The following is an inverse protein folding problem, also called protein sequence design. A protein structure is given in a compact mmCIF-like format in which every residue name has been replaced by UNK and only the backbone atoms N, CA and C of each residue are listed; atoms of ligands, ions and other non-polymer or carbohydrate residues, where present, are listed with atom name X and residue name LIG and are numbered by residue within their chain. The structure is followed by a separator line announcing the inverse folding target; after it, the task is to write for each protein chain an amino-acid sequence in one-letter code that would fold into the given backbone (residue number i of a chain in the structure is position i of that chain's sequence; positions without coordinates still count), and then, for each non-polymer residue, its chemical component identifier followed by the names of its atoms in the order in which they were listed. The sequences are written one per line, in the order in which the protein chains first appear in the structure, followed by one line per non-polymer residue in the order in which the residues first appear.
data_IF_758106825987
#
_entry.id   IF_758106825987
#
_cell.length_a   1.000
_cell.length_b   1.000
_cell.length_c   1.000
_cell.angle_alpha   90.00
_cell.angle_beta   90.00
_cell.angle_gamma   90.00
#
_symmetry.space_group_name_H-M   'P 1'
#
loop_
_entity.id
_entity.type
_entity.pdbx_description
1 polymer ?
#
# COMPACT_ATOMS: atom_id res chain seq x y z
N UNK A 1 -7.37 -3.55 0.85
CA UNK A 1 -6.18 -2.84 -0.01
C UNK A 1 -6.08 -3.22 -1.77
N UNK A 2 -6.26 -4.84 -1.59
CA UNK A 2 -5.93 -5.34 -2.82
C UNK A 2 -6.82 -4.73 -4.06
N UNK A 3 -8.50 -4.65 -3.75
CA UNK A 3 -9.25 -4.27 -4.72
C UNK A 3 -9.19 -2.43 -4.82
N UNK A 4 -8.52 -1.80 -4.00
CA UNK A 4 -7.88 -0.59 -3.57
C UNK A 4 -6.56 -0.33 -4.16
N UNK A 5 -5.83 -1.06 -4.74
CA UNK A 5 -4.91 -0.96 -5.62
C UNK A 5 -5.06 -1.32 -7.09
N UNK A 6 -5.55 -1.92 -7.07
CA UNK A 6 -6.40 -2.56 -8.74
C UNK A 6 -7.26 -1.15 -9.10
N UNK A 7 -7.94 -0.70 -8.22
CA UNK A 7 -9.10 0.58 -9.07
C UNK A 7 -7.51 1.86 -8.86
N UNK A 8 -6.53 1.83 -8.61
CA UNK A 8 -5.70 2.97 -8.95
C UNK A 8 -4.83 2.10 -10.27
N UNK A 9 -4.63 1.45 -10.29
CA UNK A 9 -3.82 0.76 -11.16
C UNK A 9 -4.89 0.33 -13.00
N UNK A 10 -5.71 0.56 -12.79
CA UNK A 10 -6.63 0.14 -13.64
C UNK A 10 -6.83 1.86 -13.94
N UNK A 11 -7.34 2.61 -13.10
CA UNK A 11 -7.45 3.67 -13.64
C UNK A 11 -6.98 5.35 -13.94
N UNK A 12 -6.03 4.78 -13.20
CA UNK A 12 -4.17 5.45 -13.26
C UNK A 12 -3.63 5.25 -14.69
N UNK A 13 -3.40 3.86 -15.22
CA UNK A 13 -3.10 3.40 -16.40
C UNK A 13 -4.27 4.05 -17.74
N UNK A 14 -5.22 3.85 -17.16
CA UNK A 14 -6.07 4.13 -18.25
C UNK A 14 -5.85 5.73 -18.92
N UNK A 15 -5.92 6.76 -17.94
CA UNK A 15 -5.92 8.00 -17.78
C UNK A 15 -4.68 8.72 -18.02
N UNK A 16 -3.46 8.07 -17.40
CA UNK A 16 -2.32 9.06 -17.18
C UNK A 16 -1.24 7.89 -17.55
N UNK A 17 -1.26 6.75 -18.36
CA UNK A 17 -0.31 5.80 -18.96
C UNK A 17 -0.30 5.57 -20.16
N UNK A 18 0.87 5.60 -21.16
CA UNK A 18 0.50 4.94 -22.42
C UNK A 18 1.70 3.71 -22.50
N UNK A 19 1.53 2.99 -23.86
CA UNK A 19 2.84 1.74 -24.02
C UNK A 19 4.15 2.62 -23.65
N UNK A 20 5.02 2.00 -23.03
CA UNK A 20 6.29 2.15 -22.95
C UNK A 20 6.23 3.08 -21.55
N UNK A 21 5.28 3.91 -20.83
CA UNK A 21 5.29 4.34 -19.51
C UNK A 21 5.61 3.15 -18.36
N UNK A 22 6.06 4.06 -17.23
CA UNK A 22 7.27 3.24 -16.27
C UNK A 22 6.03 3.37 -14.82
N UNK A 23 6.09 2.34 -13.70
CA UNK A 23 5.83 2.32 -12.33
C UNK A 23 6.65 1.48 -11.59
N UNK A 24 7.27 2.74 -10.79
CA UNK A 24 8.30 1.62 -9.81
C UNK A 24 7.34 1.06 -8.30
N UNK A 25 7.87 -0.29 -8.45
CA UNK A 25 7.61 -0.79 -7.21
C UNK A 25 8.89 -1.40 -6.68
N UNK A 26 8.79 -1.78 -5.30
CA UNK A 26 9.40 -2.00 -4.11
C UNK A 26 9.65 -3.42 -4.22
N UNK A 27 10.93 -4.03 -4.39
CA UNK A 27 11.18 -5.44 -4.08
C UNK A 27 10.67 -6.10 -3.14
N UNK A 28 9.88 -5.45 -2.48
CA UNK A 28 9.48 -5.86 -0.66
C UNK A 28 8.05 -6.16 -0.96
N UNK A 29 7.57 -6.10 -2.04
CA UNK A 29 6.18 -5.65 -1.94
C UNK A 29 5.05 -6.98 -1.90
N UNK A 30 3.73 -6.66 -1.63
CA UNK A 30 2.84 -7.78 -1.53
C UNK A 30 2.62 -8.28 -2.81
N UNK A 31 2.19 -9.43 -3.11
CA UNK A 31 1.63 -9.48 -4.23
C UNK A 31 0.09 -8.90 -4.72
N UNK A 32 -0.21 -8.47 -3.72
CA UNK A 32 -1.71 -6.98 -4.30
C UNK A 32 -0.78 -6.09 -4.46
N UNK A 33 0.33 -5.41 -4.65
CA UNK A 33 0.75 -4.52 -4.77
C UNK A 33 1.88 -4.90 -6.23
N UNK A 34 2.14 -5.91 -6.67
CA UNK A 34 2.60 -6.81 -7.98
C UNK A 34 1.78 -6.65 -9.05
N UNK A 35 1.19 -7.35 -9.02
CA UNK A 35 0.31 -8.63 -9.57
C UNK A 35 -0.75 -7.66 -10.39
N UNK A 36 -1.18 -6.27 -9.74
CA UNK A 36 -1.88 -5.67 -10.56
C UNK A 36 -1.62 -4.72 -11.74
N UNK A 37 -0.08 -4.15 -11.28
CA UNK A 37 1.06 -3.82 -12.29
C UNK A 37 1.43 -4.60 -13.77
N UNK A 38 1.26 -5.96 -13.30
CA UNK A 38 1.92 -6.63 -14.01
C UNK A 38 0.57 -7.07 -15.27
N UNK A 39 -0.44 -7.00 -14.90
CA UNK A 39 -1.55 -7.08 -15.48
C UNK A 39 -1.79 -5.80 -16.34
N UNK A 40 -1.40 -4.45 -15.79
CA UNK A 40 -1.38 -3.42 -16.80
C UNK A 40 -0.09 -3.35 -18.30
N UNK A 41 0.60 -3.89 -17.53
CA UNK A 41 1.79 -4.35 -18.05
C UNK A 41 1.20 -5.08 -19.74
N UNK A 42 0.70 -6.13 -19.36
CA UNK A 42 0.19 -6.97 -19.90
C UNK A 42 -1.29 -6.44 -20.83
N UNK A 43 -1.97 -5.74 -20.55
CA UNK A 43 -2.74 -5.14 -21.09
C UNK A 43 -2.52 -3.66 -21.94
N UNK A 44 -1.85 -3.19 -21.52
CA UNK A 44 -1.29 -1.32 -22.02
C UNK A 44 -0.15 -1.30 -22.17
N UNK A 45 0.90 -2.36 -22.07
CA UNK A 45 2.51 -2.44 -22.58
C UNK A 45 3.15 -1.19 -21.53
N UNK A 46 2.49 -1.21 -20.56
CA UNK A 46 3.39 -0.12 -19.17
C UNK A 46 4.54 -1.38 -18.67
N UNK A 47 5.89 -0.28 -18.10
CA UNK A 47 7.05 -1.19 -17.77
C UNK A 47 7.05 -1.09 -16.29
N UNK A 48 6.99 -2.47 -15.43
CA UNK A 48 7.61 -2.23 -14.13
C UNK A 48 8.42 -2.27 -13.78
N UNK A 49 9.31 -1.01 -13.40
CA UNK A 49 10.49 -1.43 -12.70
C UNK A 49 10.71 -1.83 -11.11
N UNK A 50 11.82 -2.32 -10.36
CA UNK A 50 12.15 -3.29 -9.58
C UNK A 50 12.82 -1.80 -8.49
N UNK A 51 12.26 -1.48 -7.22
CA UNK A 51 13.33 -0.73 -6.28
C UNK A 51 14.00 -1.91 -5.62
N UNK A 52 15.07 -1.86 -5.52
CA UNK A 52 15.77 -3.04 -4.63
C UNK A 52 15.75 -2.82 -3.00
N UNK A 53 16.06 -3.60 -2.35
CA UNK A 53 16.26 -3.45 -0.73
C UNK A 53 18.00 -4.06 -0.70
N UNK A 54 18.28 -4.16 0.39
CA UNK A 54 19.75 -4.29 0.79
C UNK A 54 19.43 -5.58 1.70
N UNK A 55 20.84 -5.92 2.27
CA UNK A 55 20.86 -7.58 3.17
C UNK A 55 20.41 -7.29 4.71
N UNK A 56 20.03 -6.33 4.91
CA UNK A 56 18.77 -5.29 6.26
C UNK A 56 17.46 -5.59 5.63
N UNK A 57 17.12 -5.56 4.69
CA UNK A 57 16.02 -5.08 4.53
C UNK A 57 15.76 -3.84 3.93
N UNK A 58 16.47 -3.14 3.84
CA UNK A 58 16.85 -1.36 3.76
C UNK A 58 16.42 -1.30 2.24
N UNK A 59 15.25 -0.09 1.36
CA UNK A 59 15.18 0.01 0.37
C UNK A 59 16.84 1.13 -0.02
N UNK A 60 17.19 0.67 -1.07
CA UNK A 60 18.22 1.14 -1.66
C UNK A 60 17.56 2.58 -2.01
N UNK A 61 16.99 3.56 -1.52
CA UNK A 61 16.56 4.52 -1.69
C UNK A 61 17.42 5.73 -2.56
N UNK A 62 18.59 5.60 -2.36
CA UNK A 62 19.60 6.34 -3.45
C UNK A 62 19.79 5.75 -4.94
N UNK A 63 19.09 4.92 -5.32
CA UNK A 63 18.88 4.12 -6.76
C UNK A 63 17.50 4.77 -7.20
N UNK A 64 16.50 5.16 -6.47
CA UNK A 64 15.38 5.23 -6.67
C UNK A 64 15.31 6.68 -7.16
N UNK A 65 16.25 8.05 -7.35
CA UNK A 65 16.38 9.09 -7.64
C UNK A 65 16.73 8.93 -9.51
N UNK A 66 17.85 7.68 -9.42
CA UNK A 66 18.59 7.60 -10.82
C UNK A 66 17.76 6.39 -11.51
N UNK A 67 16.42 5.74 -11.15
CA UNK A 67 15.09 5.16 -12.02
C UNK A 67 14.50 6.24 -12.55
N UNK A 68 14.48 6.87 -11.81
CA UNK A 68 13.34 8.29 -12.42
C UNK A 68 13.84 8.79 -13.40
N UNK A 69 12.78 8.54 -14.59
CA UNK A 69 13.00 9.40 -16.28
C UNK A 69 11.72 10.19 -16.17
N UNK A 70 11.64 10.66 -17.86
CA UNK A 70 10.40 11.12 -18.63
C UNK A 70 9.37 9.85 -18.69
N UNK A 71 9.73 8.79 -18.40
CA UNK A 71 8.94 7.65 -18.84
C UNK A 71 7.87 7.04 -17.34
N UNK A 72 8.57 7.72 -16.67
CA UNK A 72 8.43 7.28 -14.69
C UNK A 72 7.10 7.71 -14.65
N UNK A 73 5.85 7.36 -14.15
CA UNK A 73 4.65 8.41 -13.89
C UNK A 73 3.67 8.10 -12.19
N UNK A 74 4.29 6.87 -11.78
CA UNK A 74 3.76 6.72 -10.02
C UNK A 74 5.23 5.80 -9.76
N UNK A 75 5.09 5.90 -8.50
CA UNK A 75 6.18 5.35 -7.51
C UNK A 75 4.65 4.50 -6.61
N UNK A 76 4.94 3.21 -6.49
CA UNK A 76 4.16 2.14 -5.55
C UNK A 76 4.90 1.48 -4.70
N UNK A 77 4.51 1.41 -3.27
CA UNK A 77 5.73 0.92 -2.66
C UNK A 77 4.57 0.34 -1.08
N UNK A 78 5.30 -0.39 -0.14
CA UNK A 78 4.34 -0.69 0.47
C UNK A 78 5.35 0.02 2.39
N UNK A 79 4.26 0.49 2.83
CA UNK A 79 4.55 1.30 4.09
C UNK A 79 5.80 0.60 5.41
N UNK A 80 5.01 -0.97 5.63
CA UNK A 80 5.36 -2.20 6.06
C UNK A 80 5.94 -2.77 5.56
N UNK A 81 6.70 -3.84 5.32
CA UNK A 81 7.05 -4.92 4.52
C UNK A 81 6.36 -6.16 5.47
N UNK A 82 5.16 -6.75 4.66
CA UNK A 82 4.29 -8.12 5.06
C UNK A 82 5.69 -9.23 5.75
N UNK A 83 6.41 -9.35 5.40
CA UNK A 83 7.90 -10.60 5.27
C UNK A 83 8.64 -9.94 6.12
N UNK A 84 9.36 -8.64 6.00
CA UNK A 84 10.78 -8.43 6.57
C UNK A 84 10.32 -7.39 7.68
N UNK A 85 9.07 -6.93 8.00
CA UNK A 85 8.68 -6.04 8.98
C UNK A 85 9.50 -4.34 8.47
N UNK A 86 10.45 -4.70 7.68
CA UNK A 86 11.07 -2.99 7.44
C UNK A 86 10.11 -1.92 7.19
N UNK A 87 10.19 -1.16 8.29
CA UNK A 87 9.31 0.05 8.18
C UNK A 87 9.76 1.45 6.73
N UNK A 88 8.98 1.70 6.25
CA UNK A 88 10.06 2.45 4.91
C UNK A 88 9.82 3.91 5.06
N UNK A 89 10.80 4.92 4.73
CA UNK A 89 10.37 6.09 5.11
C UNK A 89 9.78 6.79 3.51
N UNK A 90 8.38 6.30 3.39
CA UNK A 90 7.26 6.89 2.82
C UNK A 90 7.25 8.42 2.68
N UNK A 91 7.74 9.51 3.71
CA UNK A 91 8.08 10.71 3.29
C UNK A 91 9.23 11.16 2.40
N UNK A 92 9.99 10.17 2.70
CA UNK A 92 11.38 10.59 2.14
C UNK A 92 10.98 10.31 0.28
N UNK A 93 10.38 9.17 0.47
CA UNK A 93 10.24 8.64 -1.29
C UNK A 93 9.23 9.54 -1.77
N UNK A 94 8.54 9.95 -1.29
CA UNK A 94 7.30 11.24 -1.66
C UNK A 94 7.96 12.43 -2.15
N UNK A 95 8.70 12.46 -1.34
CA UNK A 95 9.44 13.87 -1.64
C UNK A 95 11.02 13.91 -2.43
N UNK A 96 11.13 12.59 -2.90
CA UNK A 96 11.72 12.50 -4.04
C UNK A 96 10.98 12.50 -5.15
N UNK A 97 9.85 11.80 -5.37
CA UNK A 97 8.84 11.29 -6.88
C UNK A 97 8.75 12.66 -6.91
N UNK A 98 7.95 13.35 -5.73
CA UNK A 98 7.34 14.86 -5.86
C UNK A 98 8.05 16.01 -6.85
N UNK A 99 9.51 16.06 -6.41
CA UNK A 99 10.40 16.74 -7.29
C UNK A 99 10.04 16.50 -8.87
N UNK A 100 9.98 15.27 -9.53
CA UNK A 100 9.47 15.10 -10.51
C UNK A 100 7.94 15.36 -11.36
N UNK A 101 7.36 15.55 -9.92
CA UNK A 101 5.99 15.51 -10.57
C UNK A 101 5.35 13.96 -10.46
N UNK A 102 5.69 12.82 -10.14
CA UNK A 102 6.01 11.48 -10.09
C UNK A 102 4.24 11.29 -8.48
N UNK A 103 3.36 11.07 -8.62
CA UNK A 103 2.52 10.33 -7.84
C UNK A 103 3.10 9.44 -7.09
N UNK A 104 2.69 8.81 -5.41
CA UNK A 104 3.21 8.13 -4.71
C UNK A 104 1.78 7.32 -4.35
N UNK A 105 1.79 5.97 -4.75
CA UNK A 105 0.58 5.00 -4.16
C UNK A 105 0.93 4.20 -2.82
N UNK A 106 0.96 4.05 -1.79
CA UNK A 106 1.19 3.62 -0.54
C UNK A 106 0.13 2.08 0.01
N UNK A 107 0.63 1.40 -0.02
CA UNK A 107 0.39 -0.08 0.61
C UNK A 107 0.27 0.24 2.30
N UNK A 108 -1.10 0.60 2.85
CA UNK A 108 -0.71 0.71 4.06
C UNK A 108 -1.38 -0.33 5.16
N UNK A 109 -1.38 -1.19 4.89
CA UNK A 109 -1.94 -2.74 4.74
C UNK A 109 -1.51 -3.41 6.38
N UNK A 110 0.26 -3.01 6.25
CA UNK A 110 0.90 -3.94 7.82
C UNK A 110 1.12 -2.42 8.24
N UNK A 111 0.59 -1.24 8.33
CA UNK A 111 0.90 0.15 9.16
C UNK A 111 -0.39 0.57 9.66
N UNK A 112 -1.27 0.53 9.49
CA UNK A 112 -2.36 1.37 10.15
C UNK A 112 -2.70 0.59 11.58
N UNK A 113 -2.52 -0.77 11.17
CA UNK A 113 -3.38 -1.63 12.88
C UNK A 113 -1.85 -1.82 13.98
N UNK A 114 -0.95 -0.80 13.35
CA UNK A 114 0.89 -0.69 14.25
C UNK A 114 0.74 0.35 15.19
N UNK A 115 0.47 1.29 14.20
CA UNK A 115 1.22 2.70 14.12
C UNK A 115 0.39 3.79 13.78
N UNK A 116 0.41 4.95 14.31
CA UNK A 116 -0.05 6.20 13.64
C UNK A 116 0.15 6.53 12.48
N UNK A 117 -0.77 6.42 11.45
CA UNK A 117 -0.74 7.08 10.07
C UNK A 117 -1.40 8.70 9.51
N UNK A 118 -0.19 9.34 9.41
CA UNK A 118 -0.82 10.61 9.08
C UNK A 118 -0.70 11.00 7.50
N UNK A 119 -1.81 10.54 6.75
CA UNK A 119 -1.50 10.83 5.16
C UNK A 119 -0.94 11.97 4.67
N UNK A 120 -1.21 13.19 5.35
CA UNK A 120 -1.10 14.60 5.09
C UNK A 120 0.74 14.50 5.41
N UNK A 121 0.80 14.11 6.41
CA UNK A 121 2.41 14.09 6.72
C UNK A 121 3.44 13.45 5.99
N UNK A 122 2.77 12.21 5.43
CA UNK A 122 3.13 11.41 4.72
C UNK A 122 3.61 12.30 3.40
N UNK A 123 2.31 12.85 3.06
CA UNK A 123 2.34 13.81 1.90
C UNK A 123 2.01 12.62 0.23
N UNK A 124 1.41 11.18 0.68
CA UNK A 124 1.19 10.38 -0.48
C UNK A 124 0.19 10.35 -0.99
N UNK A 125 0.06 10.58 -2.68
CA UNK A 125 -1.38 10.48 -3.24
C UNK A 125 -2.31 9.57 -2.96
N UNK A 126 -1.71 8.21 -2.97
CA UNK A 126 -2.83 6.98 -2.86
C UNK A 126 -2.41 6.77 -1.17
N UNK A 127 -3.10 6.17 -0.93
CA UNK A 127 -2.86 5.46 0.57
C UNK A 127 -4.34 3.99 0.40
N UNK A 128 -3.86 2.86 0.64
CA UNK A 128 -4.55 1.68 0.82
C UNK A 128 -4.46 0.74 1.80
N UNK A 129 -5.58 0.38 2.50
CA UNK A 129 -5.37 -0.67 3.71
C UNK A 129 -6.46 -1.55 3.94
N UNK A 130 -6.96 -2.16 4.55
CA UNK A 130 -7.92 -3.16 5.07
C UNK A 130 -8.21 -3.67 5.78
N UNK A 131 -9.74 -3.85 6.93
CA UNK A 131 -10.40 -3.76 7.95
C UNK A 131 -9.92 -4.86 8.18
N UNK A 132 -9.51 -5.81 7.60
CA UNK A 132 -9.53 -6.79 8.53
C UNK A 132 -8.20 -7.48 9.28
N UNK A 133 -7.26 -6.36 9.28
CA UNK A 133 -5.63 -6.16 9.37
C UNK A 133 -5.93 -5.31 11.46
N UNK A 134 -7.25 -4.50 10.74
CA UNK A 134 -6.94 -3.28 11.74
C UNK A 134 -8.09 -3.88 12.92
N UNK A 135 -8.23 -5.14 13.18
CA UNK A 135 -9.71 -6.00 14.40
C UNK A 135 -11.04 -5.63 13.71
N UNK A 136 -10.83 -5.21 12.17
CA UNK A 136 -12.27 -5.03 11.59
C UNK A 136 -12.53 -6.49 10.68
N UNK A 137 -14.21 -6.32 10.20
CA UNK A 137 -14.27 -7.29 9.25
C UNK A 137 -13.63 -7.92 7.79
N UNK A 138 -13.78 -8.53 7.31
CA UNK A 138 -13.26 -9.01 5.91
C UNK A 138 -14.06 -8.36 5.17
N UNK A 139 -13.63 -8.23 3.65
CA UNK A 139 -14.18 -7.44 2.65
C UNK A 139 -14.18 -6.49 3.08
N UNK A 140 -14.20 -5.52 3.49
CA UNK A 140 -13.97 -3.75 3.35
C UNK A 140 -12.35 -3.34 4.07
N UNK A 141 -12.15 -2.03 2.83
CA UNK A 141 -10.86 -1.95 3.04
C UNK A 141 -11.07 -0.43 2.67
N UNK A 142 -10.05 0.13 2.86
CA UNK A 142 -10.07 2.10 2.30
C UNK A 142 -9.24 2.43 1.57
N UNK A 143 -9.65 3.18 0.51
CA UNK A 143 -7.75 4.09 -0.19
C UNK A 143 -8.62 5.32 0.13
N UNK A 144 -7.49 5.91 0.60
CA UNK A 144 -7.68 7.39 0.67
C UNK A 144 -6.58 7.17 -1.16
N UNK A 145 -7.54 8.99 -1.40
CA UNK A 145 -6.21 9.60 -2.46
C UNK A 145 -6.66 10.75 -2.62
N UNK A 146 -5.74 11.71 -3.01
CA UNK A 146 -5.74 13.39 -3.20
C UNK A 146 -6.92 13.82 -4.59
N UNK A 147 -7.30 14.77 -3.85
CA UNK A 147 -8.66 14.86 -4.19
C UNK A 147 -8.50 15.22 -5.88
N UNK A 148 -7.40 15.79 -6.08
CA UNK A 148 -6.72 16.18 -7.55
C UNK A 148 -6.52 15.13 -8.61
N UNK A 149 -6.11 13.69 -7.63
CA UNK A 149 -6.11 12.71 -8.70
C UNK A 149 -7.31 12.01 -9.39
N UNK A 150 -8.21 11.89 -7.69
CA UNK A 150 -9.09 11.20 -7.83
C UNK A 150 -10.10 11.99 -8.53
N UNK A 151 -10.51 13.37 -8.96
CA UNK A 151 -11.30 13.91 -9.76
C UNK A 151 -10.72 13.42 -11.87
N UNK A 152 -9.72 13.32 -11.83
CA UNK A 152 -8.75 13.14 -13.05
C UNK A 152 -9.26 11.65 -13.47
N UNK A 153 -8.76 10.38 -12.17
CA UNK A 153 -9.39 9.56 -12.54
C UNK A 153 -10.44 8.87 -13.28
N UNK A 154 -10.59 7.68 -13.79
CA UNK A 154 -12.10 7.58 -14.46
C UNK A 154 -12.68 6.44 -13.36
N UNK A 155 -13.86 5.99 -13.18
CA UNK A 155 -14.22 5.68 -12.75
C UNK A 155 -13.74 3.71 -12.68
N UNK A 156 -13.31 2.74 -12.19
CA UNK A 156 -13.26 1.40 -12.21
C UNK A 156 -13.90 0.48 -12.33
N UNK A 157 -15.10 0.88 -11.90
CA UNK A 157 -16.18 -0.45 -11.39
C UNK A 157 -17.59 0.92 -12.32
N UNK A 158 -18.61 0.05 -13.33
CA UNK A 158 -19.79 0.84 -13.66
C UNK A 158 -20.83 -0.13 -12.93
N UNK A 159 -21.55 1.05 -12.55
CA UNK A 159 -22.96 0.62 -11.89
C UNK A 159 -24.08 1.42 -11.87
N UNK A 160 -24.74 1.37 -10.37
CA UNK A 160 -25.96 1.85 -9.63
C UNK A 160 -25.11 2.53 -8.38
N UNK A 161 -25.42 3.33 -8.35
CA UNK A 161 -24.92 4.52 -6.88
C UNK A 161 -23.93 5.34 -7.24
N UNK A 162 -23.21 4.89 -8.08
CA UNK A 162 -21.98 5.76 -8.77
C UNK A 162 -22.32 7.14 -10.08
N UNK A 163 -23.62 6.93 -10.38
CA UNK A 163 -24.09 7.68 -11.69
C UNK A 163 -24.76 8.84 -11.13
N UNK A 164 -24.79 9.70 -12.03
CA UNK A 164 -25.62 10.86 -11.95
C UNK A 164 -26.46 11.02 -13.07
N UNK A 165 -26.73 10.54 -14.25
CA UNK A 165 -27.25 10.33 -15.35
C UNK A 165 -26.62 9.14 -16.34
N UNK A 166 -28.06 8.91 -17.02
CA UNK A 166 -27.47 7.73 -17.79
C UNK A 166 -28.38 7.72 -18.93
N UNK A 167 -27.86 7.51 -20.28
CA UNK A 167 -28.81 7.41 -21.60
C UNK A 167 -28.14 6.78 -22.05
N UNK A 168 -28.56 5.96 -22.93
CA UNK A 168 -28.00 5.11 -24.57
C UNK A 168 -26.84 5.62 -25.05
N UNK A 169 -26.45 7.00 -24.75
CA UNK A 169 -25.68 7.72 -25.95
C UNK A 169 -23.97 7.77 -24.91
N UNK A 170 -24.68 8.44 -23.38
CA UNK A 170 -23.37 8.39 -22.21
C UNK A 170 -24.42 8.55 -20.65
N UNK A 171 -23.29 8.20 -20.03
CA UNK A 171 -23.00 8.05 -18.96
C UNK A 171 -22.52 9.10 -18.38
N UNK A 172 -22.79 10.06 -17.18
CA UNK A 172 -22.04 11.26 -15.97
C UNK A 172 -21.98 10.65 -14.79
N UNK A 173 -21.02 10.77 -14.63
CA UNK A 173 -20.82 9.94 -12.45
C UNK A 173 -20.94 10.87 -11.89
N UNK A 174 -21.03 10.57 -10.33
CA UNK A 174 -21.74 11.22 -9.35
C UNK A 174 -20.29 12.14 -8.67
N UNK A 175 -20.11 12.65 -8.16
CA UNK A 175 -19.13 13.41 -7.36
C UNK A 175 -18.66 12.24 -6.34
N UNK A 176 -17.03 12.65 -5.97
CA UNK A 176 -16.42 12.06 -5.11
C UNK A 176 -16.96 11.77 -3.54
N UNK A 177 -17.02 11.03 -2.61
CA UNK A 177 -16.69 9.25 -3.11
C UNK A 177 -17.36 8.91 -4.19
N UNK A 178 -18.44 8.61 -4.31
CA UNK A 178 -19.55 8.46 -5.06
C UNK A 178 -18.92 7.66 -6.10
N UNK A 179 -18.44 8.59 -7.17
CA UNK A 179 -17.84 8.10 -8.65
C UNK A 179 -17.51 6.77 -8.56
N UNK A 180 -16.56 6.50 -7.17
CA UNK A 180 -15.62 5.07 -7.29
C UNK A 180 -16.55 4.18 -6.53
N UNK A 181 -17.74 4.08 -6.18
CA UNK A 181 -18.62 3.04 -4.97
C UNK A 181 -19.91 2.62 -6.13
N UNK A 182 -19.64 1.76 -6.77
CA UNK A 182 -20.60 1.12 -7.92
C UNK A 182 -20.73 -0.44 -6.78
N UNK A 183 -22.71 -0.40 -7.10
CA UNK A 183 -23.28 -1.01 -6.53
C UNK A 183 -23.55 -0.46 -4.84
N UNK A 184 -24.65 -1.39 -4.08
CA UNK A 184 -24.77 -0.59 -2.36
C UNK A 184 -23.65 -1.35 -1.74
N UNK A 185 -23.34 -0.48 -0.86
CA UNK A 185 -22.51 -0.64 -0.49
C UNK A 185 -22.10 -1.32 1.18
N UNK A 186 -21.33 -2.12 1.73
CA UNK A 186 -21.31 -3.46 2.73
C UNK A 186 -21.38 -2.13 3.84
N UNK A 187 -22.03 -1.66 4.22
CA UNK A 187 -22.64 -0.89 5.21
C UNK A 187 -22.67 -1.92 6.59
N UNK A 188 -22.59 -3.12 6.98
CA UNK A 188 -22.67 -3.76 7.78
C UNK A 188 -20.70 -3.76 8.40
N UNK A 189 -20.01 -4.29 7.44
CA UNK A 189 -18.47 -4.30 7.01
C UNK A 189 -18.27 -2.71 7.60
N UNK A 190 -18.88 -2.00 7.23
CA UNK A 190 -18.15 -0.36 7.35
C UNK A 190 -18.63 0.28 8.67
N UNK A 191 -19.53 -0.41 9.45
CA UNK A 191 -19.99 -0.12 10.67
C UNK A 191 -19.10 -0.87 11.69
N UNK A 192 -18.74 -1.92 11.38
CA UNK A 192 -18.05 -3.23 11.97
C UNK A 192 -16.39 -2.14 11.78
N UNK A 193 -15.95 -2.03 10.82
CA UNK A 193 -14.61 -1.01 10.68
C UNK A 193 -14.86 0.28 11.54
N UNK A 194 -15.96 0.95 11.36
CA UNK A 194 -15.58 1.73 12.36
C UNK A 194 -15.78 1.42 13.79
N UNK A 195 -16.54 0.59 13.92
CA UNK A 195 -16.32 0.22 15.32
C UNK A 195 -14.89 -0.70 16.20
N UNK A 196 -13.95 -0.96 15.22
CA UNK A 196 -12.84 -1.83 15.12
C UNK A 196 -11.49 -0.07 15.65
N UNK A 197 -11.95 0.46 14.66
CA UNK A 197 -10.93 2.11 14.85
C UNK A 197 -11.29 2.72 16.57
N UNK A 198 -12.75 2.84 16.89
CA UNK A 198 -13.08 3.34 17.88
C UNK A 198 -12.32 2.31 18.54
N UNK A 199 -12.27 0.85 18.90
CA UNK A 199 -11.44 0.17 19.60
C UNK A 199 -10.01 0.51 19.86
N UNK A 200 -9.58 0.06 18.73
CA UNK A 200 -7.69 0.43 18.77
C UNK A 200 -7.83 2.33 18.95
N UNK A 201 -8.22 2.92 18.60
CA UNK A 201 -8.19 3.92 19.42
C UNK A 201 -8.12 4.50 20.83
N UNK A 202 -9.16 3.52 21.20
CA UNK A 202 -9.45 3.65 22.73
C UNK A 202 -7.84 3.16 23.39
N UNK A 203 -7.21 2.14 22.86
CA UNK A 203 -6.38 1.39 23.65
C UNK A 203 -5.01 2.45 23.51
N UNK A 204 -5.35 3.11 22.51
CA UNK A 204 -4.49 4.14 21.85
C UNK A 204 -2.73 3.57 21.08
N UNK A 205 -2.72 3.71 19.96
CA UNK A 205 -1.58 3.72 18.76
C UNK A 205 -0.20 3.32 19.34
N UNK A 206 -0.22 4.63 20.02
CA UNK A 206 1.15 4.79 20.50
C UNK A 206 1.84 3.68 21.74
N UNK A 207 0.45 2.80 22.57
CA UNK A 207 0.94 2.02 23.79
C UNK A 207 1.07 1.17 22.51
N UNK A 208 0.28 0.65 21.83
CA UNK A 208 0.42 -0.45 20.90
C UNK A 208 1.70 -0.86 19.91
N UNK A 209 2.08 0.27 19.51
CA UNK A 209 3.06 0.67 18.97
C UNK A 209 4.62 0.23 19.73
N UNK A 210 4.55 0.43 20.95
CA UNK A 210 5.81 0.74 21.69
C UNK A 210 5.76 -0.90 22.62
N UNK A 211 4.41 -1.40 22.71
CA UNK A 211 4.29 -2.90 22.98
C UNK A 211 4.92 -3.73 22.41
N UNK A 212 4.09 -3.24 20.82
CA UNK A 212 4.81 -4.42 19.72
C UNK A 212 6.46 -4.27 19.49
N UNK A 213 6.72 -3.13 19.58
CA UNK A 213 8.19 -2.91 19.68
C UNK A 213 9.30 -3.80 20.76
N UNK A 214 8.88 -3.85 21.96
CA UNK A 214 9.28 -4.53 23.48
C UNK A 214 9.01 -6.03 22.77
N UNK A 215 8.22 -6.50 22.38
CA UNK A 215 7.91 -7.70 22.29
C UNK A 215 8.62 -8.47 20.83
N UNK A 216 9.15 -7.49 19.81
CA UNK A 216 9.77 -7.49 18.23
C UNK A 216 11.40 -7.71 19.31
N UNK A 217 11.70 -6.61 19.50
CA UNK A 217 13.27 -6.22 20.45
C UNK A 217 13.66 -8.03 20.76
N UNK A 218 12.30 -8.19 22.00
CA UNK A 218 12.98 -9.22 22.73
C UNK A 218 12.61 -10.84 22.07
N UNK A 219 12.17 -10.64 21.20
CA UNK A 219 11.68 -11.89 20.42
C UNK A 219 13.17 -12.17 19.14
N UNK A 220 13.62 -10.90 18.61
CA UNK A 220 14.87 -10.83 17.78
C UNK A 220 16.20 -11.23 19.08
N UNK A 221 16.27 -10.69 19.69
CA UNK A 221 17.22 -11.10 20.87
C UNK A 221 17.55 -12.18 20.97
N UNK A 222 16.58 -12.87 22.07
CA UNK A 222 16.64 -14.66 22.30
C UNK A 222 16.41 -15.43 20.94
N UNK A 223 15.72 -15.26 20.06
CA UNK A 223 15.80 -15.96 18.36
C UNK A 223 17.54 -16.05 18.10
N UNK A 224 18.16 -14.66 18.33
CA UNK A 224 19.25 -14.70 17.69
C UNK A 224 20.31 -15.48 18.62
N UNK A 225 19.79 -16.01 19.85
CA UNK A 225 21.10 -17.02 20.65
C UNK A 225 20.74 -18.64 20.24
N UNK A 226 19.76 -18.76 18.93
CA UNK A 226 19.39 -19.88 18.37
C UNK A 226 20.13 -20.48 17.65
N UNK A 227 21.57 -21.82 17.82
CA UNK A 227 22.20 -22.31 17.06
C UNK A 227 21.55 -22.10 15.62
N UNK A 228 22.51 -22.45 14.37
CA UNK A 228 20.94 -22.10 13.21
C UNK A 228 20.31 -21.62 12.56
N UNK A 229 20.07 -20.33 13.62
CA UNK A 229 18.84 -19.63 13.26
C UNK A 229 19.20 -18.32 12.60
N UNK A 230 18.67 -18.26 10.91
CA UNK A 230 19.02 -16.96 10.30
C UNK A 230 17.58 -16.30 10.25
N UNK A 231 17.32 -14.83 10.60
CA UNK A 231 16.47 -14.04 10.72
C UNK A 231 16.36 -12.70 9.47
N UNK A 232 15.55 -12.50 8.86
CA UNK A 232 15.66 -11.35 7.82
C UNK A 232 15.06 -10.46 8.22
N UNK A 233 15.15 -9.78 7.26
CA UNK A 233 14.99 -7.83 7.72
C UNK A 233 14.85 -7.45 9.14
N UNK A 234 16.36 -7.13 9.48
CA UNK A 234 17.27 -7.20 10.49
C UNK A 234 17.35 -5.44 10.19
N UNK A 235 16.88 -4.88 9.65
CA UNK A 235 16.65 -3.41 9.63
C UNK A 235 16.59 -2.56 11.35
N UNK A 236 17.04 -1.27 11.30
CA UNK A 236 16.55 -0.66 12.80
C UNK A 236 15.18 -0.03 12.69
N UNK A 237 14.64 0.04 11.09
CA UNK A 237 13.44 0.69 11.43
C UNK A 237 12.70 -0.70 11.41
N UNK A 238 12.29 -1.72 11.83
CA UNK A 238 11.07 -2.56 12.28
C UNK A 238 10.29 -3.05 13.35
N UNK A 239 8.86 -3.23 12.48
CA UNK A 239 7.94 -3.44 13.02
C UNK A 239 7.46 -4.85 13.49
N UNK A 240 6.79 -5.07 13.56
CA UNK A 240 6.42 -6.69 14.63
C UNK A 240 6.23 -7.65 13.96
N UNK A 241 7.02 -7.84 12.18
CA UNK A 241 7.11 -9.31 11.77
C UNK A 241 8.45 -9.70 12.08
N UNK A 242 8.60 -10.87 12.07
CA UNK A 242 9.90 -11.50 12.50
C UNK A 242 9.92 -12.82 11.91
N UNK A 243 10.63 -12.52 10.27
CA UNK A 243 11.09 -13.75 9.42
C UNK A 243 12.17 -14.48 9.69
N UNK A 244 12.35 -16.17 9.70
CA UNK A 244 13.62 -16.88 9.80
C UNK A 244 13.36 -18.13 9.42
N UNK A 245 14.81 -18.77 9.00
CA UNK A 245 14.75 -20.27 8.75
C UNK A 245 15.76 -20.68 10.14
N UNK A 246 15.56 -21.85 10.31
CA UNK A 246 16.39 -22.60 11.06
C UNK A 246 17.23 -23.62 10.01
N UNK A 247 18.62 -23.61 9.87
CA UNK A 247 19.04 -24.54 9.70
C UNK A 247 18.45 -25.28 8.08
N UNK A 248 18.58 -26.45 7.94
CA UNK A 248 18.04 -27.24 6.52
C UNK A 248 16.75 -27.15 7.24
N UNK A 249 15.70 -26.85 7.76
CA UNK A 249 14.44 -27.44 7.87
C UNK A 249 13.88 -26.56 7.26
N UNK A 250 12.91 -27.58 6.32
CA UNK A 250 12.19 -26.81 5.31
C UNK A 250 10.43 -25.99 6.31
N UNK A 251 10.44 -25.26 5.56
CA UNK A 251 9.29 -24.05 6.50
C UNK A 251 7.54 -24.92 5.56
N UNK A 252 7.64 -25.82 5.09
CA UNK A 252 6.49 -26.49 4.37
C UNK A 252 6.70 -28.67 5.19
#
# INVERSE_FOLDING_TARGET
TTEAINLVASSFCEEMMKEGDEVIVTDMEHHSNIVPWQLQANRRGIVVRHLPFDEKGDLCLDQLEQMINERTKLVSMAHVSNVLGTVNDVKHVTTIAHKYGIPVLVDGAQSTPHFHVDVKELDCDFFAFSGHKMYGPTGIGVLYGKEEWLERLPPYQGGGEMIDKVSWEQTTFERLPFKFEAGTPDYVATHGLATAIDYISALGLDQIATHEQMLTHYCMEQMSTIDDMRLFGTSAHKDAVVSFLVGNIHHL
#
